data_IF_603334433660
#
_entry.id   IF_603334433660
#
_cell.length_a   1.000
_cell.length_b   1.000
_cell.length_c   1.000
_cell.angle_alpha   90.00
_cell.angle_beta   90.00
_cell.angle_gamma   90.00
#
_symmetry.space_group_name_H-M   'P 1'
#
loop_
_entity.id
_entity.type
_entity.pdbx_description
1 polymer ?
#
# COMPACT_ATOMS: atom_id res chain seq x y z
N UNK A 1 9.14 8.14 -18.68
CA UNK A 1 7.89 8.59 -18.08
C UNK A 1 8.45 9.54 -16.87
N UNK A 2 9.23 10.57 -17.28
CA UNK A 2 9.69 10.79 -16.49
C UNK A 2 10.82 10.77 -15.75
N UNK A 3 12.08 11.11 -16.24
CA UNK A 3 13.48 11.05 -16.28
C UNK A 3 14.07 11.75 -14.59
N UNK A 4 13.30 11.12 -13.84
CA UNK A 4 13.64 11.79 -12.46
C UNK A 4 14.47 10.78 -11.63
N UNK A 5 15.40 10.72 -11.20
CA UNK A 5 15.94 9.86 -10.05
C UNK A 5 15.21 10.04 -9.05
N UNK A 6 14.72 8.78 -7.81
CA UNK A 6 14.20 8.95 -6.48
C UNK A 6 15.02 10.03 -5.79
N UNK A 7 16.45 10.41 -6.27
CA UNK A 7 17.10 11.15 -4.77
C UNK A 7 16.37 12.48 -5.44
N UNK A 8 15.86 12.67 -6.32
CA UNK A 8 15.25 14.06 -6.73
C UNK A 8 13.97 14.52 -6.36
N UNK A 9 13.01 13.52 -6.60
CA UNK A 9 12.20 13.51 -5.82
C UNK A 9 11.99 13.47 -4.36
N UNK A 10 12.81 12.63 -3.89
CA UNK A 10 12.89 12.77 -2.10
C UNK A 10 13.43 13.90 -2.02
N UNK A 11 14.20 14.45 -2.41
CA UNK A 11 14.89 16.19 -2.16
C UNK A 11 13.88 17.21 -2.44
N UNK A 12 12.87 17.00 -3.43
CA UNK A 12 11.88 17.74 -3.62
C UNK A 12 11.01 18.07 -2.62
N UNK A 13 10.87 16.57 -2.10
CA UNK A 13 9.55 16.50 -1.38
C UNK A 13 10.55 16.96 0.37
N UNK A 14 11.33 16.85 0.22
CA UNK A 14 11.91 17.35 1.47
C UNK A 14 11.69 18.53 1.93
N UNK A 15 12.07 19.45 0.29
CA UNK A 15 12.25 20.87 0.26
C UNK A 15 11.04 21.43 0.61
N UNK A 16 10.00 20.62 0.42
CA UNK A 16 8.30 21.20 0.14
C UNK A 16 7.33 20.31 1.27
N UNK A 17 8.41 19.83 2.40
CA UNK A 17 8.11 19.49 3.85
C UNK A 17 8.07 20.84 4.26
N UNK A 18 7.13 21.64 4.90
CA UNK A 18 7.24 22.68 6.58
C UNK A 18 7.31 22.14 7.20
N UNK A 19 7.99 22.80 8.15
CA UNK A 19 7.68 22.62 9.61
C UNK A 19 7.26 23.86 9.79
N UNK A 20 6.02 23.82 10.42
CA UNK A 20 4.27 24.10 11.16
C UNK A 20 4.96 25.04 12.11
N UNK A 21 6.35 25.17 12.81
CA UNK A 21 6.55 25.71 13.90
C UNK A 21 6.78 26.89 13.93
N UNK A 22 6.55 27.70 12.98
CA UNK A 22 7.04 28.93 12.32
C UNK A 22 8.39 29.84 12.27
N UNK A 23 9.63 28.90 12.46
CA UNK A 23 10.77 28.96 12.82
C UNK A 23 11.39 29.12 11.16
N UNK A 24 10.50 28.68 10.03
CA UNK A 24 10.86 28.27 8.60
C UNK A 24 10.21 28.72 7.50
N UNK A 25 10.01 29.62 6.94
CA UNK A 25 9.62 30.42 5.85
C UNK A 25 9.18 29.05 5.08
N UNK A 26 7.81 29.46 4.81
CA UNK A 26 7.49 27.95 4.12
C UNK A 26 7.19 28.43 2.55
N UNK A 27 7.67 29.19 2.01
CA UNK A 27 8.26 29.64 0.80
C UNK A 27 9.32 30.57 0.71
N UNK A 28 10.32 30.25 0.08
CA UNK A 28 11.29 31.60 -0.08
C UNK A 28 11.15 32.20 -1.58
N UNK A 29 11.16 32.95 -1.95
CA UNK A 29 11.30 33.51 -3.11
C UNK A 29 12.21 33.15 -3.91
N UNK A 30 11.97 32.58 -5.14
CA UNK A 30 12.92 31.84 -6.06
C UNK A 30 12.74 33.48 -6.58
N UNK A 31 14.09 33.95 -6.78
CA UNK A 31 14.04 35.23 -7.43
C UNK A 31 14.29 34.62 -8.87
N UNK A 32 13.41 34.69 -9.72
CA UNK A 32 14.03 34.68 -11.40
C UNK A 32 13.29 36.10 -12.17
N UNK A 33 13.94 36.34 -12.96
CA UNK A 33 14.02 37.48 -13.73
C UNK A 33 13.10 37.31 -14.86
N UNK A 34 11.86 37.61 -14.71
CA UNK A 34 10.61 38.01 -15.46
C UNK A 34 9.61 39.33 -15.49
N UNK A 35 9.64 40.18 -16.31
CA UNK A 35 9.27 41.16 -16.40
C UNK A 35 7.46 40.37 -16.43
N UNK A 36 6.89 42.06 -15.66
CA UNK A 36 5.38 41.99 -15.51
C UNK A 36 3.80 41.11 -15.47
N UNK A 37 3.56 41.29 -14.11
CA UNK A 37 2.02 40.69 -13.98
C UNK A 37 1.53 39.48 -14.87
N UNK A 38 2.07 38.68 -15.14
CA UNK A 38 1.02 37.33 -15.05
C UNK A 38 0.62 36.43 -13.89
N UNK A 39 -1.25 36.20 -13.84
CA UNK A 39 -1.38 35.54 -12.75
C UNK A 39 -0.68 35.01 -11.75
N UNK A 40 -0.07 35.79 -10.51
CA UNK A 40 0.78 35.13 -9.48
C UNK A 40 -0.76 34.90 -8.62
N UNK A 41 -1.02 33.80 -8.00
CA UNK A 41 -2.27 33.66 -6.57
C UNK A 41 -1.04 34.17 -5.02
N UNK A 42 -1.98 34.83 -5.11
CA UNK A 42 -1.12 35.41 -3.53
C UNK A 42 -0.94 34.89 -2.29
N UNK A 43 0.41 35.14 -2.56
CA UNK A 43 0.97 34.43 -1.46
C UNK A 43 0.27 34.63 0.24
N UNK A 44 -0.45 34.09 0.78
CA UNK A 44 -1.25 34.02 1.92
C UNK A 44 0.09 33.79 3.42
N UNK A 45 -0.07 35.22 4.32
CA UNK A 45 1.13 35.69 5.13
C UNK A 45 1.10 34.92 6.61
N UNK A 46 -0.23 34.09 6.22
CA UNK A 46 -0.96 33.31 6.80
C UNK A 46 -1.02 31.70 6.89
N UNK A 47 -0.66 31.26 6.03
CA UNK A 47 -0.07 29.85 5.63
C UNK A 47 -0.28 29.01 6.79
N UNK A 48 1.11 29.13 7.82
CA UNK A 48 1.05 28.39 9.10
C UNK A 48 0.10 28.09 9.45
N UNK A 49 -1.11 29.48 10.11
CA UNK A 49 -2.07 29.17 10.88
C UNK A 49 -3.62 28.30 10.10
N UNK A 50 -3.54 28.43 8.97
CA UNK A 50 -4.48 28.01 7.79
C UNK A 50 -3.95 26.59 7.71
N UNK A 51 -2.95 25.55 7.90
CA UNK A 51 -2.34 24.53 8.37
C UNK A 51 -2.85 24.31 9.45
N UNK A 52 -2.27 24.92 10.46
CA UNK A 52 -2.86 24.38 11.56
C UNK A 52 -4.34 23.95 11.93
N UNK A 53 -5.46 24.82 11.21
CA UNK A 53 -6.87 25.10 11.35
C UNK A 53 -7.10 23.62 10.22
N UNK A 54 -6.45 23.56 9.85
CA UNK A 54 -7.35 22.15 9.02
C UNK A 54 -6.95 20.69 10.42
N UNK A 55 -8.12 20.80 10.66
CA UNK A 55 -8.41 18.89 11.46
C UNK A 55 -7.17 17.61 11.31
N UNK A 56 -5.71 17.80 11.92
CA UNK A 56 -5.13 16.64 11.50
C UNK A 56 -5.55 15.64 12.39
N UNK A 57 -6.73 15.41 12.76
CA UNK A 57 -7.08 13.68 13.07
C UNK A 57 -8.27 13.40 12.40
N UNK A 58 -7.79 13.10 10.66
CA UNK A 58 -8.83 12.24 10.28
C UNK A 58 -7.84 10.82 10.25
N UNK A 59 -8.35 10.02 11.44
CA UNK A 59 -7.73 9.06 11.85
C UNK A 59 -9.06 7.79 11.00
N UNK A 60 -7.82 7.59 10.09
CA UNK A 60 -8.44 6.51 9.19
C UNK A 60 -8.81 4.74 9.80
N UNK A 61 -9.57 4.78 10.40
CA UNK A 61 -10.44 3.56 10.35
C UNK A 61 -10.70 2.47 9.62
N UNK A 62 -10.07 1.13 9.20
CA UNK A 62 -10.38 0.28 8.26
C UNK A 62 -11.15 -0.63 8.83
N UNK A 63 -12.74 -0.81 8.85
CA UNK A 63 -13.65 -2.02 9.35
C UNK A 63 -13.25 -3.47 8.03
N UNK A 64 -12.52 -3.90 8.64
CA UNK A 64 -12.42 -4.69 7.63
C UNK A 64 -13.21 -6.18 8.65
N UNK A 65 -14.50 -6.64 7.38
CA UNK A 65 -15.37 -7.98 7.79
C UNK A 65 -14.72 -8.82 7.97
N UNK A 66 -14.18 -9.62 9.04
CA UNK A 66 -14.04 -11.12 9.11
C UNK A 66 -15.20 -12.44 9.53
N UNK A 67 -14.67 -13.24 8.76
CA UNK A 67 -15.48 -14.48 9.20
C UNK A 67 -15.39 -15.06 10.77
N UNK A 68 -16.58 -14.78 11.48
CA UNK A 68 -16.70 -15.57 12.52
C UNK A 68 -16.59 -17.19 12.81
N UNK A 69 -15.48 -17.52 12.66
CA UNK A 69 -15.44 -18.71 13.07
C UNK A 69 -16.01 -19.81 13.90
N UNK A 70 -16.83 -20.70 13.56
CA UNK A 70 -17.57 -21.28 14.61
C UNK A 70 -16.69 -22.28 15.29
N UNK A 71 -16.92 -22.81 17.23
CA UNK A 71 -16.18 -22.99 18.01
C UNK A 71 -15.83 -24.87 17.35
N UNK A 72 -16.41 -25.11 16.71
CA UNK A 72 -16.09 -26.49 15.46
C UNK A 72 -15.19 -25.90 14.72
N UNK A 73 -14.76 -25.02 13.87
CA UNK A 73 -13.69 -24.91 12.85
C UNK A 73 -12.46 -24.52 13.58
N UNK A 74 -12.41 -23.90 15.04
CA UNK A 74 -11.59 -23.63 15.72
C UNK A 74 -10.94 -24.61 16.57
N UNK A 75 -11.13 -25.87 16.45
CA UNK A 75 -11.46 -27.09 17.34
C UNK A 75 -10.22 -27.72 16.06
N UNK A 76 -11.16 -27.76 14.79
CA UNK A 76 -10.89 -28.36 13.42
C UNK A 76 -9.08 -27.40 13.60
N UNK A 77 -9.05 -26.70 13.44
CA UNK A 77 -7.75 -25.67 13.00
C UNK A 77 -6.41 -26.21 14.15
N UNK A 78 -7.23 -26.54 15.40
CA UNK A 78 -6.22 -26.63 16.30
C UNK A 78 -5.78 -28.02 16.25
N UNK A 79 -6.29 -29.11 16.15
CA UNK A 79 -6.50 -30.34 15.84
C UNK A 79 -5.02 -30.53 14.64
N UNK A 80 -5.47 -30.16 13.51
CA UNK A 80 -4.31 -29.88 12.40
C UNK A 80 -3.46 -29.02 12.73
N UNK A 81 -2.82 -28.16 13.97
CA UNK A 81 -1.81 -27.30 14.07
C UNK A 81 -1.12 -28.89 14.73
N UNK A 82 -1.87 -29.27 15.40
CA UNK A 82 -0.94 -30.19 16.66
C UNK A 82 -0.41 -31.33 15.61
N UNK A 83 -0.85 -32.02 14.67
CA UNK A 83 -0.98 -33.23 14.17
C UNK A 83 0.79 -32.63 13.14
N UNK A 84 0.65 -31.32 12.63
CA UNK A 84 1.79 -30.57 12.40
C UNK A 84 3.63 -30.65 13.15
N UNK A 85 2.98 -30.67 14.20
CA UNK A 85 3.91 -30.63 15.40
C UNK A 85 4.49 -31.62 15.83
N UNK A 86 5.91 -32.16 15.34
CA UNK A 86 6.95 -33.50 16.08
C UNK A 86 7.54 -32.66 17.34
N UNK A 87 7.89 -33.58 18.22
CA UNK A 87 8.68 -33.62 19.68
C UNK A 87 9.76 -34.79 18.93
N UNK A 88 11.02 -33.72 19.57
CA UNK A 88 12.12 -34.42 19.18
C UNK A 88 13.18 -33.89 20.76
N UNK A 89 13.31 -35.21 21.12
CA UNK A 89 14.22 -34.93 22.31
C UNK A 89 13.30 -34.09 23.36
N UNK A 90 12.40 -34.23 23.39
CA UNK A 90 11.41 -32.95 24.22
C UNK A 90 11.76 -31.25 23.76
N UNK A 91 12.16 -31.34 22.36
CA UNK A 91 11.29 -30.12 22.30
C UNK A 91 10.67 -30.13 20.72
N UNK A 92 9.73 -29.08 20.57
CA UNK A 92 8.55 -29.24 19.72
C UNK A 92 8.86 -28.56 18.54
N UNK A 93 9.20 -29.33 17.58
CA UNK A 93 9.54 -28.37 16.02
C UNK A 93 7.87 -28.50 15.39
N UNK A 94 7.92 -27.60 14.55
CA UNK A 94 6.82 -27.67 13.49
C UNK A 94 7.50 -27.95 12.71
N UNK A 95 6.56 -29.32 11.28
CA UNK A 95 6.51 -30.01 10.47
C UNK A 95 7.36 -28.95 9.38
N UNK A 96 8.84 -29.30 8.89
CA UNK A 96 9.10 -28.51 7.58
C UNK A 96 8.32 -28.86 6.28
N UNK A 97 7.50 -29.33 5.69
CA UNK A 97 6.59 -29.51 5.33
C UNK A 97 7.23 -29.80 3.72
N UNK A 98 8.48 -30.02 3.81
CA UNK A 98 9.26 -30.31 2.54
C UNK A 98 8.69 -31.30 1.11
N UNK A 99 7.47 -32.09 1.90
CA UNK A 99 6.92 -33.53 0.80
C UNK A 99 5.82 -32.91 0.80
N UNK A 100 5.25 -31.31 1.02
CA UNK A 100 3.81 -30.77 0.90
C UNK A 100 4.26 -30.06 -0.38
N UNK A 101 2.78 -29.92 -0.81
CA UNK A 101 2.49 -29.15 -2.38
C UNK A 101 0.91 -28.16 -1.79
N UNK A 102 1.49 -27.05 -1.33
CA UNK A 102 -0.01 -26.33 -1.00
C UNK A 102 -0.59 -25.68 -2.86
N UNK A 103 -1.95 -26.06 -2.53
CA UNK A 103 -2.63 -25.04 -3.65
C UNK A 103 -3.10 -24.77 -3.51
N UNK A 104 -3.89 -23.72 -4.14
CA UNK A 104 -4.71 -22.53 -3.86
C UNK A 104 -5.37 -22.13 -5.36
N UNK A 105 -6.58 -21.78 -5.20
CA UNK A 105 -7.36 -20.82 -6.28
C UNK A 105 -7.77 -19.66 -5.69
N UNK A 106 -7.38 -18.32 -6.61
CA UNK A 106 -7.98 -16.78 -6.62
C UNK A 106 -8.38 -16.58 -7.49
N UNK A 107 -9.22 -15.98 -7.23
CA UNK A 107 -9.93 -15.33 -8.48
C UNK A 107 -9.37 -13.15 -8.59
N UNK A 108 -8.59 -13.34 -9.96
CA UNK A 108 -8.70 -12.01 -9.61
C UNK A 108 -9.26 -10.91 -11.12
N UNK A 109 -9.85 -9.79 -10.17
CA UNK A 109 -10.18 -8.96 -11.42
C UNK A 109 -9.45 -8.40 -12.19
N UNK A 110 -9.50 -8.61 -13.62
CA UNK A 110 -9.04 -8.16 -14.73
C UNK A 110 -8.68 -6.32 -14.80
N UNK A 111 -9.12 -5.68 -14.14
CA UNK A 111 -9.47 -4.65 -13.52
C UNK A 111 -9.22 -3.97 -11.98
N UNK A 112 -8.32 -3.64 -11.20
CA UNK A 112 -8.79 -3.00 -10.18
C UNK A 112 -9.59 -2.16 -10.05
N UNK A 113 -10.24 -3.02 -8.64
CA UNK A 113 -11.64 -2.16 -8.25
C UNK A 113 -11.30 -0.69 -7.80
N UNK A 114 -10.10 -0.37 -6.70
CA UNK A 114 -9.90 0.81 -6.80
C UNK A 114 -8.06 0.80 -7.18
N UNK A 115 -7.99 1.75 -8.07
CA UNK A 115 -7.11 2.44 -8.69
C UNK A 115 -6.75 3.92 -7.91
N UNK A 116 -5.60 4.09 -7.14
CA UNK A 116 -5.46 5.76 -6.73
C UNK A 116 -4.98 6.31 -8.18
N UNK A 117 -5.68 7.28 -8.37
CA UNK A 117 -4.88 8.41 -9.32
C UNK A 117 -4.90 9.45 -8.75
N UNK A 118 -3.84 10.32 -9.03
CA UNK A 118 -2.75 11.49 -9.06
C UNK A 118 -3.21 12.48 -9.89
N UNK A 119 -3.93 13.62 -9.96
CA UNK A 119 -4.31 14.41 -10.95
C UNK A 119 -3.87 15.86 -10.81
N UNK A 120 -3.47 16.88 -11.16
CA UNK A 120 -3.02 18.28 -10.68
C UNK A 120 -4.20 18.78 -10.59
N UNK A 121 -4.17 19.93 -9.87
CA UNK A 121 -5.31 21.23 -9.31
C UNK A 121 -6.10 21.26 -10.87
N UNK A 122 -7.08 20.79 -10.66
CA UNK A 122 -8.24 21.35 -12.13
C UNK A 122 -8.61 20.50 -12.93
N UNK A 123 -7.50 19.59 -13.18
CA UNK A 123 -7.85 18.23 -14.20
C UNK A 123 -8.85 17.70 -13.23
N UNK A 124 -9.85 16.93 -14.67
CA UNK A 124 -11.34 16.79 -14.28
C UNK A 124 -10.85 14.88 -14.90
N UNK A 125 -10.44 14.39 -13.57
CA UNK A 125 -10.37 12.61 -13.41
C UNK A 125 -11.29 12.18 -13.79
N UNK A 126 -10.93 11.31 -15.08
CA UNK A 126 -12.04 10.37 -15.69
C UNK A 126 -12.49 9.35 -13.90
N UNK A 127 -13.73 9.56 -13.95
CA UNK A 127 -14.17 8.35 -13.18
C UNK A 127 -14.29 7.48 -13.96
N UNK A 128 -14.22 6.30 -13.41
CA UNK A 128 -14.74 4.73 -14.05
C UNK A 128 -15.90 4.13 -13.29
N UNK A 129 -16.99 4.26 -13.87
CA UNK A 129 -18.76 3.56 -13.23
C UNK A 129 -18.43 2.27 -14.22
N UNK A 130 -19.04 1.10 -13.00
CA UNK A 130 -19.75 -0.10 -13.75
C UNK A 130 -20.94 -0.04 -12.91
N UNK A 131 -21.91 -0.99 -13.43
CA UNK A 131 -23.07 -1.25 -12.69
C UNK A 131 -23.25 -2.03 -11.78
N UNK A 132 -22.27 -3.16 -11.55
CA UNK A 132 -22.20 -4.34 -10.68
C UNK A 132 -20.60 -4.45 -10.41
N UNK A 133 -20.23 -5.06 -9.53
CA UNK A 133 -18.58 -5.60 -9.69
C UNK A 133 -18.96 -6.79 -10.03
N UNK A 134 -19.91 -7.73 -9.94
CA UNK A 134 -20.11 -8.98 -10.44
C UNK A 134 -19.36 -9.11 -12.07
N UNK A 135 -19.82 -7.85 -12.92
CA UNK A 135 -19.78 -7.58 -14.58
C UNK A 135 -18.16 -7.27 -14.37
N UNK A 136 -17.18 -7.22 -13.50
CA UNK A 136 -15.65 -7.25 -14.30
C UNK A 136 -15.73 -8.60 -14.18
N UNK A 137 -14.80 -8.82 -15.21
CA UNK A 137 -13.86 -9.66 -15.68
C UNK A 137 -13.13 -9.77 -14.64
N UNK A 138 -13.23 -11.63 -14.51
CA UNK A 138 -12.31 -12.24 -13.45
C UNK A 138 -12.04 -13.48 -14.36
N UNK A 139 -10.31 -13.41 -13.39
CA UNK A 139 -9.99 -14.62 -14.10
C UNK A 139 -9.01 -15.30 -12.82
N UNK A 140 -9.64 -16.58 -12.41
CA UNK A 140 -9.52 -17.47 -11.91
C UNK A 140 -7.40 -18.17 -11.71
N UNK A 141 -6.85 -18.11 -11.15
CA UNK A 141 -5.09 -18.83 -11.31
C UNK A 141 -5.56 -19.50 -9.91
N UNK A 142 -5.23 -20.94 -10.90
CA UNK A 142 -4.60 -22.25 -9.96
C UNK A 142 -3.56 -22.28 -9.39
N UNK A 143 -2.81 -22.22 -8.27
CA UNK A 143 -1.31 -21.81 -8.54
C UNK A 143 -1.00 -23.50 -7.20
N UNK A 144 0.24 -23.99 -7.29
CA UNK A 144 0.70 -24.98 -6.86
C UNK A 144 2.15 -24.34 -5.98
N UNK A 145 2.54 -24.43 -5.50
CA UNK A 145 3.84 -24.19 -4.10
C UNK A 145 3.94 -25.55 -2.94
N UNK A 146 5.37 -25.51 -3.31
CA UNK A 146 5.85 -25.99 -2.57
C UNK A 146 7.06 -25.26 -1.96
N UNK A 147 7.44 -25.61 -1.05
CA UNK A 147 8.89 -25.32 -0.19
C UNK A 147 10.41 -25.30 -0.94
N UNK A 148 11.00 -24.21 -0.80
CA UNK A 148 12.14 -23.79 -2.34
C UNK A 148 12.82 -25.14 -1.52
N UNK A 149 13.70 -25.97 -2.39
CA UNK A 149 14.84 -26.60 -2.11
C UNK A 149 15.77 -26.10 -2.31
N UNK A 150 17.37 -25.89 -1.63
CA UNK A 150 18.59 -25.45 -2.22
C UNK A 150 19.08 -27.03 -3.21
N UNK A 151 19.84 -26.58 -4.21
CA UNK A 151 20.59 -27.69 -5.36
C UNK A 151 22.02 -27.29 -4.44
N UNK A 152 22.49 -28.33 -3.65
CA UNK A 152 23.94 -28.46 -3.53
C UNK A 152 24.61 -28.62 -4.38
N UNK A 153 24.46 -29.31 -5.53
CA UNK A 153 25.42 -29.67 -6.72
C UNK A 153 25.34 -28.71 -8.22
N UNK A 154 24.57 -28.12 -8.00
CA UNK A 154 24.51 -26.55 -9.07
C UNK A 154 25.63 -25.35 -8.08
N UNK A 155 27.05 -25.95 -8.34
CA UNK A 155 28.00 -24.64 -8.22
C UNK A 155 27.65 -23.69 -9.21
N UNK A 156 26.82 -22.40 -9.11
CA UNK A 156 27.07 -21.06 -9.58
C UNK A 156 28.38 -20.54 -9.00
#
# INVERSE_FOLDING_TARGET
>A
MFDCTPTTVRRIWKRASVDLSGNKTISHSVGQQMMGKSGRKQLYIDLPQRIQTIPHVIAKYSSVVKPSLADFNKVCCLNWVLDQVRDINGEKFIDTMYDTVHVDEKWFFMTRLQRKVIGAPGEKIKQRTCKFKRHLLKVMFLSAVARPRCDDTKQE
#
